data_IF_483914084382
#
_entry.id   IF_483914084382
#
_cell.length_a   1.000
_cell.length_b   1.000
_cell.length_c   1.000
_cell.angle_alpha   90.00
_cell.angle_beta   90.00
_cell.angle_gamma   90.00
#
_symmetry.space_group_name_H-M   'P 1'
#
loop_
_entity.id
_entity.type
_entity.pdbx_description
1 polymer ?
#
# COMPACT_ATOMS: atom_id res chain seq x y z
N UNK A 1 -0.74 17.27 23.97
CA UNK A 1 -1.70 16.28 23.28
C UNK A 1 -1.23 16.06 22.19
N UNK A 2 -0.18 16.94 21.35
CA UNK A 2 0.54 16.76 19.54
C UNK A 2 1.76 15.48 20.23
N UNK A 3 2.28 15.54 21.70
CA UNK A 3 3.44 14.70 21.04
C UNK A 3 2.73 13.20 21.35
N UNK A 4 1.71 13.51 22.11
CA UNK A 4 1.22 12.17 22.53
C UNK A 4 0.36 11.32 20.78
N UNK A 5 0.00 12.55 20.39
CA UNK A 5 -0.74 11.91 18.99
C UNK A 5 0.76 11.42 18.31
N UNK A 6 1.73 12.22 17.91
CA UNK A 6 2.75 11.57 17.33
C UNK A 6 3.54 10.51 17.43
N UNK A 7 3.51 10.39 19.24
CA UNK A 7 4.25 8.99 19.52
C UNK A 7 3.22 7.45 19.15
N UNK A 8 1.25 7.90 19.18
CA UNK A 8 1.08 6.85 18.57
C UNK A 8 0.93 6.66 17.31
N UNK A 9 1.04 7.68 16.50
CA UNK A 9 1.26 7.34 15.17
C UNK A 9 2.67 6.65 14.82
N UNK A 10 3.74 7.08 15.26
CA UNK A 10 5.02 6.36 14.89
C UNK A 10 4.74 4.81 15.43
N UNK A 11 3.98 5.04 16.65
CA UNK A 11 3.96 3.44 17.22
C UNK A 11 3.11 2.50 16.49
N UNK A 12 2.15 3.15 15.85
CA UNK A 12 1.45 2.35 14.82
C UNK A 12 1.59 2.25 13.74
N UNK A 13 2.95 3.11 12.68
CA UNK A 13 3.38 3.01 11.68
C UNK A 13 4.45 1.62 11.81
N UNK A 14 5.01 1.75 13.38
CA UNK A 14 5.94 0.77 13.56
C UNK A 14 5.44 -0.76 13.54
N UNK A 15 4.30 -0.61 14.43
CA UNK A 15 3.49 -2.28 14.65
C UNK A 15 3.23 -2.62 13.05
N UNK A 16 2.54 -2.01 12.17
CA UNK A 16 2.51 -2.37 10.60
C UNK A 16 3.82 -2.60 9.57
N UNK A 17 4.70 -1.95 10.10
CA UNK A 17 5.87 -2.51 9.10
C UNK A 17 6.52 -3.98 9.94
N UNK A 18 6.26 -4.15 11.19
CA UNK A 18 6.41 -5.58 11.34
C UNK A 18 5.29 -6.64 11.62
N UNK A 19 3.86 -6.07 11.84
CA UNK A 19 3.21 -7.01 10.47
C UNK A 19 3.73 -7.21 9.23
N UNK A 20 4.18 -6.27 8.31
CA UNK A 20 4.10 -6.23 6.54
C UNK A 20 5.44 -7.27 6.49
N UNK A 21 6.52 -6.83 7.69
CA UNK A 21 7.68 -7.96 7.49
C UNK A 21 7.78 -9.74 7.75
N UNK A 22 6.62 -9.67 8.58
CA UNK A 22 5.89 -11.17 8.98
C UNK A 22 5.04 -11.67 7.56
N UNK A 23 4.56 -11.17 7.07
CA UNK A 23 3.54 -11.15 5.95
C UNK A 23 4.69 -11.49 4.61
N UNK A 24 5.75 -11.03 4.31
CA UNK A 24 6.53 -11.16 3.37
C UNK A 24 7.20 -12.52 3.62
N UNK A 25 7.72 -12.65 5.17
CA UNK A 25 8.62 -14.13 5.55
C UNK A 25 7.78 -15.36 5.11
N UNK A 26 5.94 -14.91 5.37
CA UNK A 26 5.13 -16.32 5.31
C UNK A 26 5.24 -16.42 3.72
N UNK A 27 4.45 -15.61 2.86
CA UNK A 27 4.11 -15.10 1.31
C UNK A 27 5.72 -15.77 0.63
N UNK A 28 7.19 -15.83 1.22
CA UNK A 28 8.15 -16.22 0.62
C UNK A 28 8.17 -17.95 0.82
N UNK A 29 7.85 -18.27 1.76
CA UNK A 29 7.95 -19.84 2.07
C UNK A 29 6.72 -20.86 1.58
N UNK A 30 6.26 -20.78 0.33
CA UNK A 30 5.42 -21.61 -0.23
C UNK A 30 6.29 -22.30 -1.18
N UNK A 31 6.41 -23.75 -1.68
CA UNK A 31 7.04 -24.41 -2.10
C UNK A 31 6.92 -24.48 -3.66
N UNK A 32 7.81 -25.04 -4.67
CA UNK A 32 8.14 -24.77 -5.59
C UNK A 32 7.30 -25.91 -6.83
N UNK A 33 6.64 -26.63 -6.11
CA UNK A 33 6.00 -27.77 -6.92
C UNK A 33 5.00 -27.30 -7.49
N UNK A 34 3.82 -26.44 -7.51
CA UNK A 34 2.65 -26.67 -7.85
C UNK A 34 2.73 -25.41 -9.05
N UNK A 35 3.73 -24.90 -9.62
CA UNK A 35 4.09 -23.21 -9.64
C UNK A 35 3.58 -22.38 -11.12
N UNK A 36 2.88 -23.36 -12.15
CA UNK A 36 2.53 -22.82 -13.24
C UNK A 36 1.44 -22.08 -13.51
N UNK A 37 0.77 -23.01 -12.76
CA UNK A 37 -1.14 -22.35 -12.67
C UNK A 37 -0.82 -21.24 -11.45
N UNK A 38 -0.16 -21.27 -10.50
CA UNK A 38 0.15 -20.29 -9.94
C UNK A 38 0.76 -19.00 -9.29
N UNK A 39 1.57 -19.04 -10.12
CA UNK A 39 2.45 -17.79 -11.01
C UNK A 39 1.44 -16.59 -10.72
N UNK A 40 0.63 -16.85 -11.54
CA UNK A 40 -0.32 -15.14 -12.02
C UNK A 40 -1.29 -15.33 -10.89
N UNK A 41 -1.15 -16.12 -10.33
CA UNK A 41 -1.98 -16.10 -8.42
C UNK A 41 -1.23 -15.45 -7.27
N UNK A 42 0.05 -15.96 -7.29
CA UNK A 42 0.78 -15.31 -6.49
C UNK A 42 1.23 -13.60 -7.06
N UNK A 43 1.52 -13.56 -8.44
CA UNK A 43 1.96 -12.05 -8.45
C UNK A 43 1.10 -11.04 -8.42
N UNK A 44 -0.38 -11.55 -9.06
CA UNK A 44 -1.79 -10.44 -8.11
C UNK A 44 -1.65 -10.79 -6.90
N UNK A 45 -0.93 -11.57 -5.90
CA UNK A 45 -1.49 -11.41 -4.37
C UNK A 45 0.04 -10.48 -3.98
N UNK A 46 0.95 -11.13 -4.75
CA UNK A 46 1.85 -10.03 -4.47
C UNK A 46 2.06 -8.41 -4.40
N UNK A 47 1.25 -8.27 -5.19
CA UNK A 47 0.50 -7.15 -5.98
C UNK A 47 -0.38 -6.14 -5.42
N UNK A 48 -1.05 -7.56 -4.26
CA UNK A 48 -2.57 -6.62 -3.61
C UNK A 48 -1.52 -6.36 -2.58
N UNK A 49 -0.36 -6.92 -2.01
CA UNK A 49 0.52 -7.00 -0.66
C UNK A 49 0.89 -5.55 -1.41
N UNK A 50 1.88 -6.00 -1.54
CA UNK A 50 2.17 -4.11 -2.55
C UNK A 50 1.44 -2.99 -1.97
N UNK A 51 0.38 -2.85 -2.98
CA UNK A 51 -0.90 -1.94 -2.79
C UNK A 51 -1.21 -1.74 -1.62
N UNK A 52 -1.42 -2.26 -0.71
CA UNK A 52 -2.12 -2.52 0.68
C UNK A 52 -0.53 -1.44 1.59
N UNK A 53 0.25 -1.78 1.44
CA UNK A 53 1.38 -1.42 1.88
C UNK A 53 1.14 0.07 2.00
N UNK A 54 1.38 0.40 0.38
CA UNK A 54 1.56 1.76 -0.49
C UNK A 54 0.24 2.24 0.24
N UNK A 55 -0.92 2.55 -0.14
CA UNK A 55 -2.31 2.93 0.60
C UNK A 55 -1.88 3.09 2.02
N UNK A 56 -1.35 2.79 3.44
CA UNK A 56 -1.59 2.60 4.32
C UNK A 56 -0.32 3.43 4.82
N UNK A 57 0.90 3.25 4.51
CA UNK A 57 2.31 4.16 4.20
C UNK A 57 1.28 5.67 4.18
N UNK A 58 0.76 5.81 2.79
CA UNK A 58 0.61 7.27 2.25
C UNK A 58 -0.84 7.75 3.34
N UNK A 59 -1.37 6.94 4.16
CA UNK A 59 -2.34 7.75 4.93
C UNK A 59 -1.71 7.53 6.57
N UNK A 60 -0.30 7.08 6.95
CA UNK A 60 0.92 7.18 8.27
C UNK A 60 1.69 9.16 7.79
N UNK A 61 1.76 8.94 6.43
CA UNK A 61 2.38 10.30 6.17
C UNK A 61 1.22 11.56 5.90
N UNK A 62 0.32 11.05 5.31
CA UNK A 62 -1.21 12.11 5.62
C UNK A 62 -0.96 12.48 7.44
N UNK A 63 -1.21 11.41 8.35
CA UNK A 63 -1.58 11.76 9.76
C UNK A 63 -0.67 12.25 10.16
N UNK A 64 0.75 11.54 10.05
CA UNK A 64 2.20 12.97 10.78
C UNK A 64 1.94 14.36 10.50
N UNK A 65 1.54 14.20 8.45
CA UNK A 65 1.32 16.06 8.35
C UNK A 65 -0.18 16.84 8.80
N UNK A 66 -0.79 16.07 9.18
CA UNK A 66 -1.68 16.67 10.09
C UNK A 66 -1.94 16.74 11.12
N UNK A 67 -0.51 16.01 11.84
CA UNK A 67 -0.33 16.58 13.23
C UNK A 67 0.39 17.55 13.50
N UNK A 68 1.33 17.87 11.80
CA UNK A 68 2.02 18.90 11.98
C UNK A 68 1.50 20.35 11.55
N UNK A 69 0.50 20.44 10.82
CA UNK A 69 -0.91 21.20 10.25
C UNK A 69 -0.91 22.57 11.41
N UNK A 70 -0.51 23.78 10.77
CA UNK A 70 -0.43 25.00 11.82
C UNK A 70 -1.76 25.08 12.17
N UNK A 71 -2.72 25.23 10.73
CA UNK A 71 -4.24 25.91 10.55
C UNK A 71 -5.12 25.13 9.50
N UNK A 72 -6.37 25.35 10.10
CA UNK A 72 -7.30 24.63 9.22
C UNK A 72 -6.92 24.49 7.65
N UNK A 73 -6.45 25.49 6.99
CA UNK A 73 -6.25 25.82 5.42
C UNK A 73 -5.01 24.82 5.00
N UNK A 74 -3.91 24.59 6.06
CA UNK A 74 -3.05 23.99 5.71
C UNK A 74 -3.41 22.04 5.95
N UNK A 75 -4.25 22.06 6.80
CA UNK A 75 -5.45 21.03 6.60
C UNK A 75 -5.88 20.69 5.42
N UNK A 76 -6.53 21.08 5.11
CA UNK A 76 -7.32 21.33 3.55
C UNK A 76 -6.51 20.85 2.32
N UNK A 77 -5.61 21.48 2.15
CA UNK A 77 -4.48 21.24 1.50
C UNK A 77 -3.86 19.95 1.59
N UNK A 78 -3.41 19.05 2.88
CA UNK A 78 -2.83 17.98 2.57
C UNK A 78 -3.98 16.92 2.43
N UNK A 79 -5.24 17.27 2.68
CA UNK A 79 -6.28 16.10 2.43
C UNK A 79 -6.50 16.01 1.12
N UNK A 80 -5.85 17.69 0.43
CA UNK A 80 -6.57 18.05 -1.08
C UNK A 80 -5.50 16.90 -1.88
N UNK A 81 -3.90 17.26 -1.81
CA UNK A 81 -2.88 16.73 -2.06
C UNK A 81 -3.45 14.72 -1.84
N UNK A 82 -3.46 14.48 -0.62
CA UNK A 82 -3.71 12.94 -0.29
C UNK A 82 -4.66 12.70 -1.37
N UNK A 83 -5.61 13.11 -1.68
CA UNK A 83 -6.81 12.37 -2.34
C UNK A 83 -5.90 12.19 -3.69
N UNK A 84 -5.69 13.48 -4.56
CA UNK A 84 -4.83 13.34 -6.17
C UNK A 84 -3.94 12.34 -6.04
N UNK A 85 -2.85 11.95 -4.86
CA UNK A 85 -2.19 10.96 -5.03
C UNK A 85 -2.69 9.33 -5.04
N UNK A 86 -3.79 9.50 -3.99
CA UNK A 86 -4.05 8.31 -4.01
C UNK A 86 -5.25 8.06 -5.44
N UNK A 87 -5.46 8.79 -6.16
CA UNK A 87 -5.99 8.55 -7.00
C UNK A 87 -5.18 8.34 -8.16
N UNK A 88 -3.99 9.09 -8.43
CA UNK A 88 -3.49 8.77 -9.25
C UNK A 88 -2.70 7.36 -8.89
N UNK A 89 -2.44 7.53 -7.93
CA UNK A 89 -1.70 5.59 -6.93
C UNK A 89 -2.74 4.92 -7.93
N UNK A 90 -4.37 4.69 -8.01
CA UNK A 90 -5.31 3.91 -7.95
C UNK A 90 -5.19 3.62 -9.76
N UNK A 91 -5.28 4.81 -10.53
CA UNK A 91 -5.45 4.31 -11.29
C UNK A 91 -3.88 3.59 -11.90
N UNK A 92 -2.88 4.03 -11.78
CA UNK A 92 -1.55 3.52 -11.87
C UNK A 92 -1.87 1.70 -11.32
N UNK A 93 -2.62 1.15 -10.16
CA UNK A 93 -2.70 0.09 -9.59
C UNK A 93 -3.55 -0.57 -10.67
N UNK A 94 -4.67 -0.44 -11.06
CA UNK A 94 -5.84 -0.55 -11.50
C UNK A 94 -5.33 -1.28 -13.17
N UNK A 95 -4.47 0.08 -13.98
CA UNK A 95 -3.79 -0.24 -14.86
C UNK A 95 -2.64 -1.53 -14.99
N UNK A 96 -1.96 -1.37 -14.01
CA UNK A 96 -0.97 -2.80 -13.89
C UNK A 96 -1.87 -3.68 -13.31
N UNK A 97 -2.74 -4.15 -12.46
CA UNK A 97 -3.64 -5.08 -12.59
C UNK A 97 -4.49 -5.75 -13.65
N UNK A 98 -4.99 -5.07 -14.89
CA UNK A 98 -5.19 -5.12 -16.05
C UNK A 98 -4.24 -5.95 -16.98
N UNK A 99 -3.21 -4.68 -16.71
CA UNK A 99 -1.98 -5.87 -17.88
C UNK A 99 -1.71 -7.14 -16.80
N UNK A 100 -1.62 -7.67 -15.62
CA UNK A 100 -0.92 -8.52 -14.62
C UNK A 100 -2.28 -9.96 -15.09
N UNK A 101 -3.66 -9.58 -15.46
CA UNK A 101 -4.70 -10.20 -15.83
C UNK A 101 -4.91 -10.61 -17.07
N UNK A 102 -4.61 -9.25 -17.88
CA UNK A 102 -4.06 -10.04 -19.18
C UNK A 102 -3.30 -10.72 -20.04
N UNK A 103 -1.71 -10.89 -18.86
CA UNK A 103 -0.63 -11.79 -19.40
C UNK A 103 -1.51 -13.24 -19.09
N UNK A 104 -1.77 -13.03 -17.54
CA UNK A 104 -2.57 -14.78 -16.93
C UNK A 104 -3.36 -15.15 -17.73
N UNK A 105 -4.17 -14.51 -18.46
CA UNK A 105 -5.34 -15.06 -19.41
C UNK A 105 -4.54 -15.19 -21.09
N UNK A 106 -3.61 -15.11 -21.32
CA UNK A 106 -3.36 -15.12 -22.57
C UNK A 106 -3.61 -14.06 -23.73
N UNK A 107 -5.18 -12.68 -23.08
CA UNK A 107 -5.19 -12.06 -24.13
C UNK A 107 -4.15 -10.90 -24.63
N UNK A 108 -3.00 -11.01 -24.19
CA UNK A 108 -1.73 -10.21 -24.73
C UNK A 108 -0.95 -11.35 -25.67
N UNK A 109 -0.97 -11.46 -26.99
CA UNK A 109 0.03 -12.17 -28.00
C UNK A 109 0.97 -11.32 -28.15
#
# INVERSE_FOLDING_TARGET
MKDFAERSVAQARKAFEGFMGAVHKTHGSADSAAVNATASVKDVTDKAIGYAEKNVSAAFDLAEQLLQAKDPKEVLTLQGEYLKNQLAALQEQTRELGETFQKATGLKK
#
